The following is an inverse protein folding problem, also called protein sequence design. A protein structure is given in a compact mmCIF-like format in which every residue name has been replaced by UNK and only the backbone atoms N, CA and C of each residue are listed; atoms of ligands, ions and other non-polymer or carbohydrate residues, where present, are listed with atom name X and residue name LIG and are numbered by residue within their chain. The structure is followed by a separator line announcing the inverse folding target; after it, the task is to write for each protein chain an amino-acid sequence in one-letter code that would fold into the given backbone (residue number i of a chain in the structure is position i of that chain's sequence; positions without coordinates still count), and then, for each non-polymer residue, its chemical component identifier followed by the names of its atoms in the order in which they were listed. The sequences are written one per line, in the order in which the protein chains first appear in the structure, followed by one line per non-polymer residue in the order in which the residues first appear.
data_IF_727643404417
#
_entry.id   IF_727643404417
#
_cell.length_a   1.000
_cell.length_b   1.000
_cell.length_c   1.000
_cell.angle_alpha   90.00
_cell.angle_beta   90.00
_cell.angle_gamma   90.00
#
_symmetry.space_group_name_H-M   'P 1'
#
loop_
_entity.id
_entity.type
_entity.pdbx_description
1 polymer ?
#
# COMPACT_ATOMS: atom_id res chain seq x y z
N UNK A 1 2.59 8.13 -2.43
CA UNK A 1 3.43 7.15 -1.08
C UNK A 1 1.92 6.45 -0.19
N UNK A 2 2.97 5.25 0.35
CA UNK A 2 1.92 4.30 1.07
C UNK A 2 2.23 4.63 2.24
N UNK A 3 0.66 4.71 3.03
CA UNK A 3 0.75 4.43 4.56
C UNK A 3 1.19 3.05 5.05
N UNK A 4 1.96 2.74 5.91
CA UNK A 4 2.31 1.43 6.42
C UNK A 4 2.56 1.54 7.88
N UNK A 5 2.51 0.66 8.41
CA UNK A 5 2.36 0.20 10.00
C UNK A 5 3.57 -0.41 9.93
N UNK A 6 4.65 -0.23 11.10
CA UNK A 6 5.96 -1.30 11.53
C UNK A 6 5.55 -1.19 12.85
N UNK A 7 5.77 -2.99 13.29
CA UNK A 7 5.75 -3.20 14.30
C UNK A 7 7.13 -2.97 14.83
N UNK A 8 7.23 -2.11 16.35
CA UNK A 8 8.35 -1.84 16.93
C UNK A 8 8.16 -1.70 18.39
N UNK A 9 8.99 -2.48 19.01
CA UNK A 9 8.73 -2.66 20.64
C UNK A 9 7.01 -2.79 20.99
N UNK A 10 6.54 -3.96 20.73
CA UNK A 10 5.02 -3.79 20.95
C UNK A 10 4.00 -3.12 20.21
N UNK A 11 4.37 -1.81 19.65
CA UNK A 11 3.88 -0.99 19.27
C UNK A 11 3.73 -0.71 17.73
N UNK A 12 2.52 -0.38 17.60
CA UNK A 12 2.35 0.02 15.49
C UNK A 12 2.42 1.26 15.84
N UNK A 13 3.78 1.73 14.67
CA UNK A 13 3.85 3.24 14.16
C UNK A 13 3.42 3.49 13.05
N UNK A 14 2.76 4.19 12.13
CA UNK A 14 2.68 4.25 11.15
C UNK A 14 3.72 5.23 10.75
N UNK A 15 3.98 4.36 9.51
CA UNK A 15 5.46 5.27 8.50
C UNK A 15 4.90 5.20 6.92
N UNK A 16 5.05 6.17 6.94
CA UNK A 16 5.00 6.19 5.28
C UNK A 16 5.73 5.98 4.57
N UNK A 17 5.92 5.00 3.57
CA UNK A 17 6.62 4.75 2.50
C UNK A 17 6.42 5.06 1.42
N UNK A 18 7.88 5.35 0.36
CA UNK A 18 7.30 5.76 -1.23
C UNK A 18 6.12 4.48 -1.72
N UNK A 19 5.86 4.48 -2.45
CA UNK A 19 5.06 3.60 -3.25
C UNK A 19 5.94 2.61 -4.54
N UNK A 20 6.67 3.68 -5.31
CA UNK A 20 7.80 3.61 -5.75
C UNK A 20 9.64 3.46 -5.29
N UNK A 21 9.49 2.53 -4.51
CA UNK A 21 10.95 2.89 -3.88
C UNK A 21 12.28 3.11 -5.07
N UNK A 22 12.86 3.80 -5.04
CA UNK A 22 14.16 4.01 -6.10
C UNK A 22 13.12 4.82 -7.12
N UNK A 23 12.04 4.86 -7.19
CA UNK A 23 12.09 5.65 -8.69
C UNK A 23 10.99 6.88 -8.22
N UNK A 24 11.12 7.97 -9.29
CA UNK A 24 10.57 9.37 -9.28
C UNK A 24 9.76 9.81 -10.48
N UNK A 25 9.03 10.39 -10.76
CA UNK A 25 8.05 10.72 -11.99
C UNK A 25 8.62 12.46 -11.91
N UNK A 26 8.93 12.90 -12.83
CA UNK A 26 9.38 14.48 -12.83
C UNK A 26 8.64 14.84 -14.68
N UNK A 27 7.83 16.22 -14.16
CA UNK A 27 8.14 16.94 -15.50
C UNK A 27 9.05 17.65 -15.75
N UNK A 28 9.40 17.61 -16.98
CA UNK A 28 10.74 18.33 -17.39
C UNK A 28 10.73 18.34 -18.88
N UNK A 29 11.35 19.33 -19.32
CA UNK A 29 11.54 19.30 -20.73
C UNK A 29 13.07 18.86 -21.01
N UNK A 30 13.02 18.07 -21.98
CA UNK A 30 14.07 16.57 -21.68
C UNK A 30 15.47 17.44 -22.68
N UNK A 31 15.39 18.69 -23.41
CA UNK A 31 16.15 19.49 -24.47
C UNK A 31 17.30 20.09 -23.38
N UNK A 32 16.49 20.71 -22.08
CA UNK A 32 16.92 21.39 -21.50
C UNK A 32 17.98 21.13 -19.92
N UNK A 33 17.03 20.23 -19.39
CA UNK A 33 17.28 19.36 -18.58
C UNK A 33 17.69 18.33 -18.20
N UNK A 34 17.80 17.30 -19.58
CA UNK A 34 18.88 16.31 -19.14
C UNK A 34 19.71 15.80 -18.89
N UNK A 35 20.74 16.45 -18.78
CA UNK A 35 22.25 16.56 -18.60
C UNK A 35 22.12 17.06 -16.72
N UNK A 36 21.54 17.76 -16.32
CA UNK A 36 21.29 18.42 -15.29
C UNK A 36 20.42 17.40 -14.17
N UNK A 37 19.52 16.65 -14.66
CA UNK A 37 18.89 15.47 -13.93
C UNK A 37 19.52 14.26 -14.00
N UNK A 38 20.15 14.09 -15.32
CA UNK A 38 21.72 12.89 -14.71
C UNK A 38 22.85 12.78 -14.29
N UNK A 39 23.16 14.23 -13.94
CA UNK A 39 24.31 14.32 -12.73
C UNK A 39 24.19 14.70 -11.79
N UNK A 40 22.53 14.90 -11.06
CA UNK A 40 22.01 15.36 -10.05
C UNK A 40 22.32 13.74 -9.08
N UNK A 41 22.83 13.96 -7.99
CA UNK A 41 23.19 12.98 -6.74
C UNK A 41 22.54 12.48 -6.35
N UNK A 42 22.08 11.15 -6.50
CA UNK A 42 20.78 10.45 -6.11
C UNK A 42 20.07 9.98 -7.43
N UNK A 43 20.56 10.32 -8.59
CA UNK A 43 19.84 9.70 -9.38
C UNK A 43 21.17 8.64 -10.22
N UNK A 44 20.17 7.55 -10.09
CA UNK A 44 20.87 6.31 -10.86
C UNK A 44 21.52 6.24 -12.29
N UNK A 45 19.61 6.15 -13.10
CA UNK A 45 19.29 6.56 -14.38
C UNK A 45 18.03 6.79 -14.64
N UNK A 46 17.88 7.37 -15.72
CA UNK A 46 16.64 7.65 -16.94
C UNK A 46 16.32 6.54 -17.19
N UNK A 47 14.83 6.10 -17.10
CA UNK A 47 14.31 5.51 -17.76
C UNK A 47 14.33 5.23 -19.23
N UNK A 48 14.88 4.68 -20.40
CA UNK A 48 14.89 4.94 -21.50
C UNK A 48 15.15 3.57 -22.74
N UNK A 49 15.17 3.26 -23.43
CA UNK A 49 15.89 2.85 -24.21
C UNK A 49 16.64 3.41 -25.24
N UNK A 50 18.29 2.33 -24.92
CA UNK A 50 19.23 3.27 -25.26
C UNK A 50 20.05 4.46 -24.68
N UNK A 51 20.12 5.51 -25.67
CA UNK A 51 20.35 6.85 -25.01
C UNK A 51 19.18 7.63 -24.76
N UNK A 52 17.99 7.58 -25.21
CA UNK A 52 16.95 8.54 -25.25
C UNK A 52 15.79 7.90 -23.74
N UNK A 53 15.37 8.92 -23.04
CA UNK A 53 14.25 8.85 -21.75
C UNK A 53 13.19 8.35 -22.75
N UNK A 54 12.27 7.51 -21.95
CA UNK A 54 10.82 7.22 -22.64
C UNK A 54 9.72 8.13 -21.61
N UNK A 55 9.08 8.80 -22.39
CA UNK A 55 7.90 9.78 -21.80
C UNK A 55 7.23 8.63 -21.13
N UNK A 56 6.92 9.13 -20.12
CA UNK A 56 5.42 8.48 -19.36
C UNK A 56 4.28 9.10 -20.08
N UNK A 57 3.22 8.40 -20.28
CA UNK A 57 2.08 8.57 -20.69
C UNK A 57 1.39 9.30 -19.61
N UNK A 58 0.44 10.34 -19.75
CA UNK A 58 -0.32 11.17 -19.28
C UNK A 58 -1.43 10.84 -18.52
N UNK A 59 -1.83 9.81 -19.42
CA UNK A 59 -2.97 8.75 -18.48
C UNK A 59 -2.47 8.09 -17.00
N UNK A 60 -1.32 7.65 -17.33
CA UNK A 60 -0.91 6.62 -16.26
C UNK A 60 -0.78 7.88 -14.70
N UNK A 61 0.08 8.85 -15.23
CA UNK A 61 0.40 9.91 -14.51
C UNK A 61 -1.09 10.67 -13.31
N UNK A 62 -1.75 10.61 -14.24
CA UNK A 62 -3.34 10.95 -14.11
C UNK A 62 -3.99 10.03 -12.83
N UNK A 63 -3.59 8.78 -13.69
CA UNK A 63 -3.77 7.24 -12.59
C UNK A 63 -3.47 7.22 -11.64
N UNK A 64 -2.75 7.64 -11.86
CA UNK A 64 -1.78 7.74 -10.07
C UNK A 64 -1.95 8.74 -9.05
N UNK A 65 -2.06 9.91 -10.04
CA UNK A 65 -2.88 10.99 -8.95
C UNK A 65 -4.09 10.99 -8.58
N UNK A 66 -5.39 10.09 -9.30
CA UNK A 66 -6.65 9.54 -8.76
C UNK A 66 -6.67 8.38 -7.43
N UNK A 67 -5.35 7.80 -7.73
CA UNK A 67 -5.18 6.95 -6.73
C UNK A 67 -4.60 7.40 -5.24
N UNK A 68 -3.93 8.39 -5.71
CA UNK A 68 -3.44 9.06 -4.35
C UNK A 68 -4.50 10.32 -3.52
N UNK A 69 -5.04 10.07 -2.53
CA UNK A 69 -5.78 10.60 -1.72
C UNK A 69 -5.25 11.90 -0.88
N UNK A 70 -5.97 12.82 -0.31
CA UNK A 70 -5.17 13.55 -0.10
C UNK A 70 -3.84 13.18 1.16
N UNK A 71 -3.24 14.38 1.39
CA UNK A 71 -1.74 14.30 1.68
C UNK A 71 -0.67 12.85 0.44
N UNK A 72 -0.85 12.73 -0.66
CA UNK A 72 -0.57 12.10 -1.75
C UNK A 72 -0.40 10.52 -1.28
N UNK A 73 -1.28 9.95 -0.61
CA UNK A 73 -1.34 9.06 0.19
C UNK A 73 -2.14 7.70 -0.27
N UNK A 74 -1.87 6.38 -0.63
CA UNK A 74 -2.77 5.41 -1.44
C UNK A 74 -3.12 4.43 -0.90
N UNK A 75 -4.90 5.02 -0.57
CA UNK A 75 -5.78 4.30 0.01
C UNK A 75 -5.69 2.92 -0.50
N UNK A 76 -4.75 1.86 -0.42
CA UNK A 76 -5.58 0.40 -0.24
C UNK A 76 -6.74 0.11 -0.53
N UNK A 77 -7.13 -0.02 -1.37
CA UNK A 77 -8.61 -0.51 -1.24
C UNK A 77 -8.39 -2.04 -1.56
N UNK A 78 -8.16 -2.61 -0.66
CA UNK A 78 -8.13 -3.98 -0.65
C UNK A 78 -9.40 -5.02 -1.17
N UNK A 79 -10.59 -4.23 -1.64
CA UNK A 79 -11.58 -5.26 -1.98
C UNK A 79 -11.83 -6.24 -0.80
N UNK A 80 -12.33 -5.63 0.32
CA UNK A 80 -12.68 -6.55 1.33
C UNK A 80 -13.65 -6.09 1.92
N UNK A 81 -14.90 -6.65 1.35
CA UNK A 81 -16.48 -7.00 1.99
C UNK A 81 -16.87 -7.74 3.09
N UNK A 82 -17.91 -7.12 3.39
CA UNK A 82 -18.55 -8.06 4.58
C UNK A 82 -18.54 -9.81 4.20
N UNK A 83 -18.74 -10.76 5.03
CA UNK A 83 -18.95 -12.42 4.13
C UNK A 83 -17.47 -12.66 3.67
N UNK A 84 -16.51 -11.32 3.26
CA UNK A 84 -15.65 -12.42 2.76
C UNK A 84 -14.79 -13.22 3.61
N UNK A 85 -13.60 -14.25 2.86
CA UNK A 85 -12.92 -15.04 3.64
C UNK A 85 -11.64 -14.43 4.16
N UNK A 86 -10.96 -14.24 5.22
CA UNK A 86 -9.86 -13.84 5.28
C UNK A 86 -8.84 -14.84 6.07
N UNK A 87 -7.92 -14.84 6.05
CA UNK A 87 -6.50 -15.84 6.66
C UNK A 87 -5.69 -14.79 7.27
N UNK A 88 -5.22 -15.11 8.97
CA UNK A 88 -4.77 -14.05 9.75
C UNK A 88 -3.33 -14.69 9.35
N UNK A 89 -2.40 -13.13 8.79
CA UNK A 89 -1.03 -13.53 8.52
C UNK A 89 -0.11 -13.09 9.78
N UNK A 90 -0.38 -13.06 10.94
CA UNK A 90 0.50 -12.49 12.00
C UNK A 90 -0.35 -12.30 13.26
N UNK A 91 0.38 -12.30 14.54
CA UNK A 91 -0.55 -12.43 15.73
C UNK A 91 -0.21 -13.25 16.22
N UNK A 92 -1.33 -13.70 17.36
CA UNK A 92 -1.78 -15.07 17.96
C UNK A 92 -2.59 -15.87 17.04
N UNK A 93 -3.50 -15.25 16.19
CA UNK A 93 -4.51 -15.86 15.60
C UNK A 93 -3.71 -16.38 14.10
N UNK A 94 -2.46 -16.08 13.77
CA UNK A 94 -1.76 -16.75 12.69
C UNK A 94 -2.22 -17.79 11.80
N UNK A 95 -2.55 -18.09 10.62
CA UNK A 95 -2.66 -19.41 10.15
C UNK A 95 -4.44 -19.88 9.88
N UNK A 96 -5.13 -19.26 11.35
CA UNK A 96 -6.32 -19.37 11.50
C UNK A 96 -6.81 -18.61 10.25
N UNK A 97 -7.91 -18.78 9.71
CA UNK A 97 -9.53 -18.45 8.84
C UNK A 97 -10.26 -17.92 9.42
N UNK A 98 -10.85 -16.65 9.10
CA UNK A 98 -12.41 -16.04 9.67
C UNK A 98 -13.01 -15.04 8.71
N UNK A 99 -14.23 -14.83 8.67
CA UNK A 99 -14.99 -14.31 8.25
C UNK A 99 -14.85 -12.81 8.64
N UNK A 100 -15.07 -11.90 7.38
CA UNK A 100 -14.95 -10.35 7.39
C UNK A 100 -15.97 -9.83 7.63
N UNK A 101 -16.33 -8.95 9.09
CA UNK A 101 -17.41 -8.55 9.44
C UNK A 101 -17.71 -7.06 8.96
N UNK A 102 -17.01 -6.34 9.74
CA UNK A 102 -16.60 -4.88 9.10
C UNK A 102 -15.77 -4.10 9.45
N UNK A 103 -15.32 -2.84 8.60
CA UNK A 103 -14.30 -1.83 9.09
C UNK A 103 -14.41 -1.20 10.61
N UNK A 104 -13.70 -0.85 11.37
CA UNK A 104 -13.80 -0.44 12.01
C UNK A 104 -13.78 1.84 11.88
N UNK A 105 -14.46 2.49 12.42
CA UNK A 105 -14.39 3.52 12.72
C UNK A 105 -13.01 4.62 12.82
N UNK A 106 -12.35 3.77 13.37
CA UNK A 106 -10.46 4.26 13.54
C UNK A 106 -9.41 4.03 12.10
N UNK A 107 -10.33 3.09 11.00
CA UNK A 107 -9.94 3.34 9.61
C UNK A 107 -8.61 2.49 9.61
N UNK A 108 -8.38 1.65 10.45
CA UNK A 108 -7.01 1.10 10.57
C UNK A 108 -7.39 -0.17 11.19
N UNK A 109 -8.11 -0.52 12.24
CA UNK A 109 -8.75 -2.10 12.69
C UNK A 109 -10.05 -2.46 11.66
N UNK A 110 -10.22 -3.66 11.61
CA UNK A 110 -11.39 -4.51 11.02
C UNK A 110 -11.58 -5.60 12.39
N UNK A 111 -13.26 -5.97 12.47
CA UNK A 111 -13.92 -7.10 13.30
C UNK A 111 -14.20 -8.32 11.96
N UNK A 112 -13.25 -9.40 12.56
CA UNK A 112 -13.38 -10.49 11.44
C UNK A 112 -14.13 -11.41 12.95
N UNK A 113 -14.98 -12.40 12.39
CA UNK A 113 -15.81 -13.43 13.26
C UNK A 113 -14.94 -14.91 12.92
N UNK A 114 -14.40 -15.08 13.82
CA UNK A 114 -13.11 -16.12 14.25
C UNK A 114 -14.39 -17.74 14.07
N UNK A 115 -14.41 -18.42 13.08
CA UNK A 115 -15.20 -19.52 14.28
C UNK A 115 -13.96 -21.10 14.41
N UNK A 116 -14.24 -20.75 15.60
CA UNK A 116 -13.51 -21.74 16.48
C UNK A 116 -14.38 -22.81 17.11
N UNK A 117 -14.15 -24.13 17.15
CA UNK A 117 -14.47 -25.31 17.37
C UNK A 117 -15.71 -25.24 17.97
N UNK A 118 -17.07 -24.94 17.61
CA UNK A 118 -18.22 -24.88 18.53
C UNK A 118 -19.06 -23.22 19.26
N UNK A 119 -17.87 -22.22 18.54
CA UNK A 119 -17.87 -21.05 19.15
C UNK A 119 -17.56 -20.30 18.07
N UNK A 120 -18.30 -18.81 17.70
CA UNK A 120 -18.04 -17.98 16.95
C UNK A 120 -17.97 -17.00 17.58
N UNK A 121 -16.15 -16.45 17.52
CA UNK A 121 -15.50 -15.61 18.11
C UNK A 121 -15.37 -14.07 17.61
N UNK A 122 -15.89 -12.67 17.68
CA UNK A 122 -16.09 -11.38 17.11
C UNK A 122 -14.45 -10.98 17.95
N UNK A 123 -13.16 -10.79 16.77
CA UNK A 123 -11.85 -10.44 17.04
C UNK A 123 -12.18 -8.78 16.36
N UNK A 124 -11.02 -7.65 17.18
CA UNK A 124 -10.79 -6.96 16.53
C UNK A 124 -9.09 -7.05 16.03
N UNK A 125 -9.02 -6.59 14.62
CA UNK A 125 -7.59 -7.18 14.19
C UNK A 125 -7.00 -6.03 13.29
N UNK A 126 -5.37 -5.87 13.36
CA UNK A 126 -5.52 -4.57 12.11
C UNK A 126 -5.43 -5.06 10.93
N UNK A 127 -6.22 -4.25 9.77
CA UNK A 127 -6.51 -5.19 8.36
C UNK A 127 -5.11 -5.11 7.75
N UNK A 128 -3.65 -5.16 8.33
CA UNK A 128 -2.41 -5.24 8.14
C UNK A 128 -2.19 -6.75 8.46
N UNK A 129 -2.86 -7.29 9.44
CA UNK A 129 -2.27 -8.97 9.78
C UNK A 129 -3.63 -9.53 9.09
N UNK A 130 -4.29 -9.07 8.47
CA UNK A 130 -5.04 -10.19 7.53
C UNK A 130 -5.15 -10.12 6.05
N UNK A 131 -5.43 -11.64 5.25
CA UNK A 131 -5.28 -11.55 3.60
C UNK A 131 -6.58 -11.67 3.35
N UNK A 132 -7.30 -11.33 2.10
CA UNK A 132 -8.06 -12.07 1.64
C UNK A 132 -8.14 -13.46 0.56
N UNK A 133 -9.17 -14.60 0.97
CA UNK A 133 -8.61 -16.01 0.43
C UNK A 133 -9.38 -15.93 -0.85
N UNK A 134 -10.62 -15.85 -0.67
CA UNK A 134 -11.51 -15.61 -1.75
C UNK A 134 -12.78 -14.35 -1.44
#
# INVERSE_FOLDING_TARGET
MLKTFQYLNGKMIPKIKPMFPSYLFAKLDIHTHYYKVKWTRGVNKILGTGSEPIPVSEKVIQTLHQRMGENNVVRVDDGLEEGNIVQFTSGPFKDLMGVFDKKMSDGGRVRILLSLIGVDAAVQVSRYQIKKVA
#
